data_IF_749546425865
#
_entry.id   IF_749546425865
#
_cell.length_a   1.000
_cell.length_b   1.000
_cell.length_c   1.000
_cell.angle_alpha   90.00
_cell.angle_beta   90.00
_cell.angle_gamma   90.00
#
_symmetry.space_group_name_H-M   'P 1'
#
loop_
_entity.id
_entity.type
_entity.pdbx_description
1 polymer ?
#
# COMPACT_ATOMS: atom_id res chain seq x y z
N UNK A 1 -8.24 2.62 -29.24
CA UNK A 1 -8.79 1.80 -28.56
C UNK A 1 -7.88 1.73 -27.13
N UNK A 2 -8.37 2.66 -26.13
CA UNK A 2 -7.37 2.73 -24.37
C UNK A 2 -8.32 1.11 -23.64
N UNK A 3 -6.86 0.55 -24.18
CA UNK A 3 -7.49 -1.15 -23.35
C UNK A 3 -7.46 -0.78 -22.02
N UNK A 4 -8.24 -1.01 -21.03
CA UNK A 4 -8.88 -1.48 -20.04
C UNK A 4 -8.53 -2.55 -19.59
N UNK A 5 -7.57 -2.84 -18.42
CA UNK A 5 -7.77 -4.28 -18.04
C UNK A 5 -8.09 -4.00 -16.35
N UNK A 6 -9.11 -5.45 -15.88
CA UNK A 6 -9.53 -5.49 -14.47
C UNK A 6 -8.81 -6.19 -14.19
N UNK A 7 -8.15 -6.32 -12.41
CA UNK A 7 -7.43 -6.90 -11.49
C UNK A 7 -8.61 -7.55 -10.34
N UNK A 8 -9.48 -6.18 -10.13
CA UNK A 8 -9.99 -7.17 -8.75
C UNK A 8 -11.91 -6.61 -8.89
N UNK A 9 -12.35 -7.10 -7.87
CA UNK A 9 -13.77 -6.81 -7.71
C UNK A 9 -13.99 -6.96 -6.65
N UNK A 10 -14.42 -5.63 -5.77
CA UNK A 10 -15.49 -6.46 -4.16
C UNK A 10 -16.94 -7.17 -4.50
N UNK A 11 -17.23 -6.80 -2.81
CA UNK A 11 -19.00 -7.39 -2.51
C UNK A 11 -19.92 -6.55 -3.49
N UNK A 12 -19.38 -5.14 -3.56
CA UNK A 12 -20.57 -4.12 -4.00
C UNK A 12 -20.36 -3.91 -5.61
N UNK A 13 -19.79 -4.46 -6.10
CA UNK A 13 -19.52 -4.97 -7.53
C UNK A 13 -19.00 -3.89 -8.03
N UNK A 14 -18.22 -3.19 -7.18
CA UNK A 14 -16.72 -2.08 -7.52
C UNK A 14 -15.81 -2.92 -7.99
N UNK A 15 -15.57 -2.56 -9.21
CA UNK A 15 -14.12 -3.26 -10.46
C UNK A 15 -12.73 -2.33 -9.94
N UNK A 16 -11.35 -2.55 -9.87
CA UNK A 16 -10.55 -2.21 -10.12
C UNK A 16 -9.45 -2.33 -11.21
N UNK A 17 -8.63 -1.32 -11.89
CA UNK A 17 -7.71 -2.17 -12.88
C UNK A 17 -6.77 -0.57 -13.10
N UNK A 18 -6.71 -1.04 -14.54
CA UNK A 18 -5.82 -0.29 -15.23
C UNK A 18 -6.26 0.75 -16.50
N UNK A 19 -6.49 1.63 -16.92
CA UNK A 19 -6.68 2.23 -18.08
C UNK A 19 -5.27 3.16 -18.59
N UNK A 20 -5.38 3.33 -19.58
CA UNK A 20 -3.83 4.36 -19.92
C UNK A 20 -2.75 4.61 -18.95
N UNK A 21 -2.57 3.67 -18.84
CA UNK A 21 -1.12 4.09 -17.30
C UNK A 21 -1.79 4.01 -16.18
N UNK A 22 -3.26 4.45 -15.99
CA UNK A 22 -3.77 5.46 -14.67
C UNK A 22 -4.33 4.16 -13.80
N UNK A 23 -4.44 3.94 -12.90
CA UNK A 23 -5.25 3.07 -11.82
C UNK A 23 -6.67 3.69 -11.94
N UNK A 24 -7.58 2.71 -11.96
CA UNK A 24 -9.29 3.30 -12.07
C UNK A 24 -9.62 2.21 -11.81
N UNK A 25 -11.26 3.23 -10.99
CA UNK A 25 -12.59 2.01 -10.28
C UNK A 25 -13.28 2.18 -11.20
N UNK A 26 -14.05 1.28 -11.39
CA UNK A 26 -15.46 1.48 -12.00
C UNK A 26 -16.93 0.61 -11.48
N UNK A 27 -17.45 1.73 -11.73
CA UNK A 27 -19.06 0.61 -11.27
C UNK A 27 -20.34 0.84 -12.56
N UNK A 28 -21.33 0.91 -11.91
CA UNK A 28 -22.74 0.61 -13.18
C UNK A 28 -22.61 2.43 -12.93
N UNK A 29 -22.02 3.13 -12.08
CA UNK A 29 -22.31 4.53 -12.66
C UNK A 29 -20.82 5.65 -13.37
N UNK A 30 -20.32 4.60 -13.71
CA UNK A 30 -19.09 4.51 -14.38
C UNK A 30 -17.52 4.71 -13.76
N UNK A 31 -16.64 5.17 -14.93
CA UNK A 31 -14.89 4.98 -14.70
C UNK A 31 -14.76 6.51 -13.85
N UNK A 32 -13.68 6.25 -13.14
CA UNK A 32 -13.59 6.92 -11.73
C UNK A 32 -11.92 6.57 -11.89
N UNK A 33 -11.08 7.84 -12.56
CA UNK A 33 -9.34 7.85 -12.43
C UNK A 33 -9.20 7.74 -10.36
N UNK A 34 -8.24 7.64 -10.22
CA UNK A 34 -7.97 6.92 -8.61
C UNK A 34 -6.28 8.34 -8.55
N UNK A 35 -5.98 8.61 -9.60
CA UNK A 35 -4.82 9.69 -9.42
C UNK A 35 -3.42 8.54 -9.83
N UNK A 36 -2.48 9.59 -9.25
CA UNK A 36 -0.99 8.94 -8.82
C UNK A 36 -0.56 10.13 -8.05
N UNK A 37 0.90 9.34 -6.86
CA UNK A 37 1.16 9.98 -5.93
C UNK A 37 2.06 11.18 -6.14
N UNK A 38 2.83 11.70 -7.44
CA UNK A 38 3.44 12.29 -8.42
C UNK A 38 2.23 13.15 -8.71
N UNK A 39 2.46 14.35 -8.90
CA UNK A 39 1.87 15.98 -9.29
C UNK A 39 1.84 15.56 -11.14
N UNK A 40 3.17 15.02 -11.58
CA UNK A 40 3.15 15.33 -13.01
C UNK A 40 2.55 14.09 -13.87
N UNK A 41 1.88 15.08 -14.77
CA UNK A 41 0.47 14.51 -15.86
C UNK A 41 0.71 12.90 -16.51
N UNK A 42 2.40 12.97 -16.58
CA UNK A 42 2.66 11.23 -17.89
C UNK A 42 3.10 10.11 -16.58
N UNK A 43 2.75 10.50 -15.03
CA UNK A 43 2.97 9.67 -14.30
C UNK A 43 1.33 8.54 -14.24
N UNK A 44 2.42 7.46 -13.77
CA UNK A 44 1.13 6.25 -13.92
C UNK A 44 0.85 5.33 -12.59
N UNK A 45 0.09 5.09 -12.59
CA UNK A 45 -0.66 3.97 -11.35
C UNK A 45 -1.10 2.59 -11.46
N UNK A 46 -1.04 1.76 -11.04
CA UNK A 46 -1.69 0.43 -10.87
C UNK A 46 -2.39 -0.06 -9.75
N UNK A 47 -3.63 -0.75 -9.88
CA UNK A 47 -3.99 -1.32 -9.45
C UNK A 47 -3.66 -2.90 -8.47
N UNK A 48 -3.69 -3.57 -7.24
CA UNK A 48 -3.70 -4.98 -7.51
C UNK A 48 -4.99 -5.23 -7.18
N UNK A 49 -5.54 -4.42 -5.87
CA UNK A 49 -6.65 -5.27 -5.19
C UNK A 49 -7.79 -4.18 -4.51
N UNK A 50 -9.02 -4.35 -4.37
CA UNK A 50 -9.73 -3.46 -3.41
C UNK A 50 -10.65 -4.53 -2.10
N UNK A 51 -11.01 -4.11 -0.91
CA UNK A 51 -11.54 -4.44 -0.22
C UNK A 51 -13.03 -4.48 -0.05
N UNK A 52 -13.79 -4.77 0.67
CA UNK A 52 -15.27 -4.86 0.84
C UNK A 52 -15.77 -3.32 1.30
N UNK A 53 -14.80 -2.86 2.10
CA UNK A 53 -15.12 -0.98 2.25
C UNK A 53 -14.59 -0.39 1.12
N UNK A 54 -13.73 -0.79 0.02
CA UNK A 54 -13.65 0.27 -1.23
C UNK A 54 -12.27 0.95 -1.28
N UNK A 55 -11.61 -0.15 0.02
CA UNK A 55 -9.91 0.91 -0.36
C UNK A 55 -9.25 -0.21 -1.07
N UNK A 56 -8.86 0.81 -2.08
CA UNK A 56 -7.65 0.47 -3.07
C UNK A 56 -5.84 0.31 -2.90
N UNK A 57 -5.02 -1.02 -3.34
CA UNK A 57 -4.38 -0.81 -2.98
C UNK A 57 -3.47 -1.24 -4.12
N UNK A 58 -2.11 -0.83 -4.29
CA UNK A 58 -1.56 -0.86 -5.65
C UNK A 58 -0.01 -0.01 -5.31
N UNK A 59 0.57 0.08 -6.44
CA UNK A 59 1.76 1.43 -6.27
C UNK A 59 1.50 2.19 -7.80
N UNK A 60 2.29 3.45 -7.20
CA UNK A 60 2.41 4.48 -7.94
C UNK A 60 3.45 5.24 -8.73
N UNK A 61 4.02 5.89 -9.30
CA UNK A 61 4.99 6.95 -9.53
C UNK A 61 4.96 8.09 -8.50
N UNK A 62 6.01 8.73 -8.19
CA UNK A 62 6.11 9.57 -6.93
C UNK A 62 7.02 10.59 -8.13
N UNK A 63 7.19 12.07 -7.03
CA UNK A 63 7.75 13.16 -7.74
C UNK A 63 9.19 12.73 -7.70
N UNK A 64 9.99 11.94 -6.70
CA UNK A 64 10.93 11.48 -6.48
C UNK A 64 11.91 10.59 -7.49
N UNK A 65 13.03 11.14 -7.93
CA UNK A 65 13.54 10.03 -9.11
C UNK A 65 14.70 9.65 -8.52
N UNK A 66 15.07 8.48 -8.99
CA UNK A 66 16.19 7.69 -8.64
C UNK A 66 17.63 7.86 -9.18
N UNK A 67 18.62 7.82 -8.92
CA UNK A 67 20.17 8.43 -9.67
C UNK A 67 20.23 8.35 -11.00
N UNK A 68 19.52 7.59 -11.46
CA UNK A 68 19.49 7.20 -12.83
C UNK A 68 18.01 8.37 -13.64
N UNK A 69 17.57 9.70 -12.61
CA UNK A 69 16.30 10.39 -13.79
C UNK A 69 15.36 9.47 -13.85
N UNK A 70 15.30 8.12 -13.29
CA UNK A 70 14.02 7.49 -13.43
C UNK A 70 12.95 7.83 -12.21
N UNK A 71 11.97 8.38 -12.60
CA UNK A 71 10.27 8.16 -11.27
C UNK A 71 10.57 6.72 -10.03
N UNK A 72 11.25 6.86 -9.17
CA UNK A 72 10.85 5.72 -8.23
C UNK A 72 9.14 5.33 -8.16
N UNK A 73 8.52 4.32 -7.89
CA UNK A 73 7.68 3.73 -7.42
C UNK A 73 7.23 2.96 -6.22
N UNK A 74 6.04 3.86 -5.27
CA UNK A 74 5.60 3.53 -3.94
C UNK A 74 4.12 2.52 -4.02
N UNK A 75 4.09 1.94 -3.37
CA UNK A 75 2.59 1.81 -2.81
C UNK A 75 2.06 2.51 -2.17
N UNK A 76 0.82 2.41 -2.38
CA UNK A 76 -0.58 3.47 -1.98
C UNK A 76 -1.68 2.48 -1.30
N UNK A 77 -2.34 3.35 -0.68
CA UNK A 77 -3.56 3.08 -0.51
C UNK A 77 -4.59 4.02 -0.79
N UNK A 78 -5.66 3.84 -1.28
CA UNK A 78 -6.61 4.89 -1.51
C UNK A 78 -8.01 4.67 -0.87
N UNK A 79 -8.59 5.66 -0.38
CA UNK A 79 -9.56 5.77 0.94
C UNK A 79 -10.68 5.97 0.40
N UNK A 80 -11.33 5.95 -0.69
CA UNK A 80 -12.46 6.74 -1.51
C UNK A 80 -12.14 8.06 -1.56
N UNK A 81 -11.20 8.44 -1.18
CA UNK A 81 -11.24 9.92 -2.32
C UNK A 81 -9.88 10.28 -2.30
N UNK A 82 -8.67 9.98 -1.50
CA UNK A 82 -7.41 10.56 -1.89
C UNK A 82 -6.26 9.32 -2.27
N UNK A 83 -4.85 9.12 -2.79
CA UNK A 83 -4.16 7.88 -2.71
C UNK A 83 -3.09 8.62 -1.80
N UNK A 84 -2.88 7.85 -0.59
CA UNK A 84 -1.87 7.98 0.37
C UNK A 84 -0.54 6.98 -0.29
N UNK A 85 0.25 7.90 0.05
CA UNK A 85 2.01 7.24 -0.45
C UNK A 85 2.09 6.17 0.85
N UNK A 86 2.32 5.07 0.69
CA UNK A 86 2.67 4.11 2.36
C UNK A 86 4.37 4.08 2.34
N UNK A 87 4.77 4.26 1.46
CA UNK A 87 6.15 4.62 1.45
C UNK A 87 7.28 3.01 1.43
N UNK A 88 8.67 3.31 1.88
CA UNK A 88 9.58 2.16 1.86
C UNK A 88 10.12 2.26 2.41
N UNK A 89 10.48 0.75 2.63
CA UNK A 89 11.24 0.36 3.87
C UNK A 89 12.83 0.74 3.59
N UNK A 90 13.01 2.28 3.40
CA UNK A 90 14.18 3.16 3.32
C UNK A 90 15.23 2.48 2.55
N UNK A 91 15.58 1.64 1.77
CA UNK A 91 16.32 1.32 0.54
C UNK A 91 16.76 2.64 -0.05
N UNK A 92 17.91 2.42 -1.25
CA UNK A 92 17.82 3.47 -2.03
C UNK A 92 17.56 3.37 -2.89
N UNK A 93 16.67 2.05 -3.51
CA UNK A 93 16.22 2.26 -4.40
C UNK A 93 14.56 2.75 -4.51
N UNK A 94 14.42 2.85 -3.22
CA UNK A 94 13.15 3.84 -3.03
C UNK A 94 11.84 2.78 -3.53
N UNK A 95 11.77 1.98 -3.62
CA UNK A 95 10.75 1.01 -4.37
C UNK A 95 9.87 0.21 -3.26
N UNK A 96 8.43 0.10 -3.45
CA UNK A 96 7.70 -0.58 -2.30
C UNK A 96 6.03 -0.83 -3.42
N UNK A 97 5.48 -2.14 -3.12
CA UNK A 97 4.43 -2.38 -4.19
C UNK A 97 3.18 -3.21 -2.92
N UNK A 98 1.99 -3.20 -3.27
CA UNK A 98 0.98 -3.13 -2.43
C UNK A 98 0.41 -4.47 -3.19
N UNK A 99 0.46 -5.61 -2.44
CA UNK A 99 -1.03 -6.66 -3.25
C UNK A 99 -2.15 -7.37 -2.81
N UNK A 100 -2.34 -6.71 -1.75
CA UNK A 100 -3.23 -7.44 -0.85
C UNK A 100 -3.70 -6.07 0.11
N UNK A 101 -5.45 -5.99 0.29
CA UNK A 101 -5.79 -5.42 1.23
C UNK A 101 -6.94 -6.09 2.10
N UNK A 102 -6.71 -6.43 3.60
CA UNK A 102 -8.28 -7.13 4.25
C UNK A 102 -9.18 -5.77 4.69
N UNK A 103 -9.82 -6.07 5.09
CA UNK A 103 -11.03 -5.45 5.20
C UNK A 103 -10.56 -4.32 6.64
N UNK A 104 -9.79 -4.75 7.59
CA UNK A 104 -9.24 -3.97 8.57
C UNK A 104 -8.17 -3.11 7.87
N UNK A 105 -7.95 -2.86 6.52
CA UNK A 105 -7.19 -1.73 5.97
C UNK A 105 -5.92 -1.76 6.32
N UNK A 106 -5.57 -3.21 6.50
CA UNK A 106 -4.12 -4.05 6.68
C UNK A 106 -3.84 -3.99 5.16
N UNK A 107 -2.28 -3.43 5.05
CA UNK A 107 -2.11 -3.41 3.35
C UNK A 107 -0.83 -4.80 3.68
N UNK A 108 -0.74 -5.24 2.72
CA UNK A 108 1.24 -6.23 2.61
C UNK A 108 1.07 -5.94 1.04
N UNK A 109 2.62 -5.91 1.36
CA UNK A 109 3.27 -5.90 -0.31
C UNK A 109 4.90 -6.09 -0.27
N UNK A 110 5.63 -5.89 -1.01
CA UNK A 110 7.14 -6.05 -0.96
C UNK A 110 7.65 -4.63 -1.33
N UNK A 111 9.18 -4.59 -0.70
CA UNK A 111 9.68 -3.51 -0.62
C UNK A 111 11.10 -3.96 -0.83
N UNK A 112 11.76 -2.69 -1.75
CA UNK A 112 13.08 -3.25 -2.16
C UNK A 112 14.15 -2.86 -0.45
N UNK A 113 14.53 -3.52 -0.58
CA UNK A 113 16.22 -3.04 0.79
C UNK A 113 17.29 -3.12 0.39
N UNK A 114 17.43 -3.56 -1.03
CA UNK A 114 18.83 -3.39 -1.43
C UNK A 114 18.69 -3.26 -3.10
N UNK A 115 19.60 -3.33 -4.13
CA UNK A 115 19.44 -3.58 -5.15
C UNK A 115 19.33 -5.02 -5.71
N UNK A 116 17.90 -5.48 -6.16
CA UNK A 116 17.09 -6.45 -6.52
C UNK A 116 16.65 -7.76 -5.47
N UNK A 117 17.26 -7.20 -4.42
CA UNK A 117 16.45 -7.89 -2.81
C UNK A 117 15.10 -6.94 -2.35
N UNK A 118 14.20 -7.97 -2.10
CA UNK A 118 13.21 -7.33 -1.74
C UNK A 118 12.39 -8.02 -0.46
N UNK A 119 11.72 -7.82 0.38
CA UNK A 119 11.49 -8.56 1.36
C UNK A 119 10.13 -7.77 1.64
N UNK A 120 9.16 -8.83 2.25
CA UNK A 120 7.50 -8.52 2.37
C UNK A 120 7.71 -7.56 3.51
N UNK A 121 6.86 -6.25 3.60
CA UNK A 121 5.93 -5.65 4.14
C UNK A 121 4.69 -6.16 4.73
N UNK A 122 4.73 -5.41 6.23
CA UNK A 122 2.73 -5.04 6.22
C UNK A 122 2.78 -3.21 6.93
N UNK A 123 1.47 -2.69 6.29
CA UNK A 123 1.10 -1.26 7.28
C UNK A 123 0.05 -1.78 7.21
N UNK A 124 -0.24 -0.58 8.62
CA UNK A 124 -1.54 -0.75 8.91
C UNK A 124 -1.44 1.06 9.31
N UNK A 125 -2.84 1.42 9.58
CA UNK A 125 -3.16 2.94 10.32
C UNK A 125 -2.77 2.63 11.82
N UNK A 126 -1.78 3.46 12.33
CA UNK A 126 -1.88 3.15 13.81
C UNK A 126 -2.79 4.03 14.71
N UNK A 127 -3.84 4.68 14.14
CA UNK A 127 -4.82 5.72 14.76
C UNK A 127 -4.02 7.01 15.18
N UNK A 128 -4.82 8.13 15.37
CA UNK A 128 -4.25 9.32 16.41
C UNK A 128 -3.61 8.82 17.10
N UNK A 129 -1.87 9.28 17.50
CA UNK A 129 -1.05 8.93 17.75
C UNK A 129 -0.11 8.43 18.06
N UNK A 130 -0.37 6.88 16.86
CA UNK A 130 0.84 6.11 16.33
C UNK A 130 1.28 5.92 15.12
N UNK A 131 2.77 6.29 14.69
CA UNK A 131 3.30 6.48 13.43
C UNK A 131 2.46 5.73 12.10
N UNK A 132 1.92 6.20 11.25
CA UNK A 132 2.40 5.36 9.66
C UNK A 132 3.37 4.27 9.98
N UNK A 133 3.25 3.41 10.34
CA UNK A 133 4.49 2.32 10.30
C UNK A 133 4.51 1.05 8.83
N UNK A 134 5.32 0.98 8.24
CA UNK A 134 5.85 -0.08 7.59
C UNK A 134 6.69 -1.02 8.00
N UNK A 135 5.90 -2.35 8.11
CA UNK A 135 6.42 -3.07 9.18
C UNK A 135 7.36 -4.31 8.53
N UNK A 136 8.62 -4.50 8.23
CA UNK A 136 9.46 -5.64 7.57
C UNK A 136 9.30 -7.17 8.24
N UNK A 137 8.97 -7.98 7.02
CA UNK A 137 8.85 -9.52 7.82
C UNK A 137 9.77 -10.14 8.67
N UNK A 138 11.28 -9.60 8.32
CA UNK A 138 12.48 -9.67 8.86
C UNK A 138 12.53 -9.15 10.27
N UNK A 139 11.88 -8.32 10.71
CA UNK A 139 11.28 -7.95 11.90
C UNK A 139 10.82 -9.08 12.59
N UNK A 140 11.38 -10.08 13.36
CA UNK A 140 10.89 -10.70 14.21
C UNK A 140 9.92 -9.80 14.99
N UNK A 141 8.19 -9.96 14.80
CA UNK A 141 7.37 -9.16 15.69
C UNK A 141 7.98 -9.77 17.07
N UNK A 142 8.71 -8.89 17.61
CA UNK A 142 9.70 -9.68 18.98
C UNK A 142 8.40 -8.60 20.26
N UNK A 143 7.26 -9.00 20.22
CA UNK A 143 6.24 -8.50 21.60
C UNK A 143 6.26 -7.07 22.02
N UNK A 144 6.52 -6.54 21.08
CA UNK A 144 6.48 -4.69 21.19
C UNK A 144 5.20 -4.51 21.68
N UNK A 145 5.30 -4.42 22.76
CA UNK A 145 4.85 -3.94 23.67
C UNK A 145 3.06 -3.53 22.94
N UNK A 146 2.05 -3.97 23.55
CA UNK A 146 0.99 -4.03 24.37
C UNK A 146 1.07 -2.95 25.55
N UNK A 147 0.70 -1.59 25.09
CA UNK A 147 0.60 -0.93 26.44
C UNK A 147 -0.98 -0.69 26.07
N UNK A 148 -1.47 -1.20 27.25
CA UNK A 148 -2.63 -0.89 27.72
C UNK A 148 -2.64 0.03 27.68
N UNK A 149 -4.21 0.96 27.83
CA UNK A 149 -4.23 2.43 28.59
C UNK A 149 -4.51 2.55 30.05
N UNK A 150 -4.00 0.85 30.62
CA UNK A 150 -4.34 1.23 32.06
C UNK A 150 -2.70 1.18 32.80
N UNK A 151 -2.09 1.02 32.29
CA UNK A 151 -0.31 0.83 32.58
C UNK A 151 0.05 0.19 33.90
N UNK A 152 -0.50 -1.10 33.42
CA UNK A 152 -0.17 -2.02 34.31
C UNK A 152 0.75 -3.20 33.29
N UNK A 153 1.89 -3.56 34.07
CA UNK A 153 3.07 -4.76 33.07
C UNK A 153 2.45 -5.92 33.47
N UNK A 154 2.31 -6.81 32.35
CA UNK A 154 2.33 -8.04 32.49
C UNK A 154 3.66 -9.16 31.88
N UNK A 155 4.12 -9.71 33.03
CA UNK A 155 5.51 -10.67 32.80
C UNK A 155 5.32 -11.52 31.35
N UNK A 156 6.49 -12.00 31.06
CA UNK A 156 6.65 -12.71 29.56
C UNK A 156 5.78 -14.34 29.53
N UNK A 157 5.29 -14.59 28.73
CA UNK A 157 5.01 -15.69 28.25
C UNK A 157 5.63 -15.83 26.71
N UNK A 158 6.30 -17.18 26.78
CA UNK A 158 6.74 -17.78 25.33
C UNK A 158 5.94 -18.35 25.12
N UNK A 159 6.29 -18.08 23.89
CA UNK A 159 5.17 -19.45 22.98
C UNK A 159 5.21 -20.61 22.95
N UNK A 160 4.58 -21.89 23.08
CA UNK A 160 5.14 -23.14 22.92
C UNK A 160 5.28 -23.91 21.62
N UNK A 161 6.16 -24.73 21.21
CA UNK A 161 6.69 -25.27 20.25
C UNK A 161 5.60 -25.60 18.85
#
# INVERSE_FOLDING_TARGET
>A
MKKAVANSINDQGRIVGGSGGRAVTWDAQGIRDLGTISTVESATSRTAMINSAGHVVGRSQTDILSATGSRVTHAFLWNGSSMQDLGTLGASTNFSDAFAVNDSSVVVGEAAVESGTYHAWMWRNGGIGNSNAIFGASEKIGAGKCREPSGSRLSRGAWPK
#
